data_IF_543223323505
#
_entry.id   IF_543223323505
#
_cell.length_a   1.000
_cell.length_b   1.000
_cell.length_c   1.000
_cell.angle_alpha   90.00
_cell.angle_beta   90.00
_cell.angle_gamma   90.00
#
_symmetry.space_group_name_H-M   'P 1'
#
loop_
_entity.id
_entity.type
_entity.pdbx_description
1 polymer ?
#
# COMPACT_ATOMS: atom_id res chain seq x y z
N UNK A 1 12.44 -13.95 27.38
CA UNK A 1 11.69 -13.06 28.49
C UNK A 1 11.04 -12.28 26.52
N UNK A 2 9.76 -12.84 26.54
CA UNK A 2 9.16 -12.14 25.11
C UNK A 2 8.69 -10.95 25.59
N UNK A 3 9.57 -9.56 24.44
CA UNK A 3 9.02 -8.36 24.98
C UNK A 3 8.62 -8.20 23.57
N UNK A 4 7.09 -7.61 23.46
CA UNK A 4 6.35 -7.05 22.37
C UNK A 4 6.70 -5.83 21.27
N UNK A 5 7.21 -6.23 20.05
CA UNK A 5 7.24 -5.09 19.03
C UNK A 5 5.90 -4.24 18.82
N UNK A 6 6.48 -2.93 18.18
CA UNK A 6 5.54 -2.09 17.84
C UNK A 6 5.66 -2.14 15.88
N UNK A 7 4.44 -1.89 15.40
CA UNK A 7 4.79 -1.70 13.87
C UNK A 7 5.07 -0.60 13.62
N UNK A 8 5.75 -0.32 12.44
CA UNK A 8 6.18 0.74 11.67
C UNK A 8 5.83 0.64 10.21
N UNK A 9 6.24 1.54 9.41
CA UNK A 9 6.13 2.13 7.98
C UNK A 9 7.74 2.73 7.96
N UNK A 10 7.42 2.69 5.91
CA UNK A 10 8.47 3.75 5.70
C UNK A 10 8.00 4.82 5.63
N UNK A 11 8.45 6.16 5.67
CA UNK A 11 8.34 7.34 5.35
C UNK A 11 9.39 7.72 4.51
N UNK A 12 9.06 8.10 3.34
CA UNK A 12 9.83 8.93 2.24
C UNK A 12 9.57 10.54 2.04
N UNK A 13 10.41 11.07 1.90
CA UNK A 13 10.80 12.44 1.95
C UNK A 13 11.23 13.07 0.14
N UNK A 14 10.96 14.47 0.21
CA UNK A 14 11.47 15.01 -1.31
C UNK A 14 12.04 16.46 -0.64
N UNK A 15 12.92 16.77 -1.68
CA UNK A 15 13.61 18.16 -1.56
C UNK A 15 12.99 19.02 -2.16
N UNK A 16 12.56 18.63 -3.22
CA UNK A 16 11.63 19.46 -4.45
C UNK A 16 10.34 18.34 -5.03
N UNK A 17 9.83 19.15 -5.83
CA UNK A 17 8.25 18.58 -6.43
C UNK A 17 8.67 17.96 -7.30
N UNK A 18 9.65 18.12 -7.76
CA UNK A 18 10.43 17.30 -9.10
C UNK A 18 11.28 15.67 -8.82
N UNK A 19 10.83 15.70 -7.63
CA UNK A 19 11.68 14.52 -7.11
C UNK A 19 10.32 13.18 -6.83
N UNK A 20 10.58 11.88 -6.79
CA UNK A 20 10.05 11.06 -6.42
C UNK A 20 10.26 11.10 -4.73
N UNK A 21 9.40 10.75 -3.80
CA UNK A 21 9.90 9.99 -2.43
C UNK A 21 10.97 9.56 -1.90
N UNK A 22 12.13 9.84 -1.84
CA UNK A 22 13.57 8.96 -1.36
C UNK A 22 13.16 7.87 -0.09
N UNK A 23 13.66 6.93 0.13
CA UNK A 23 13.11 5.91 1.33
C UNK A 23 14.43 5.84 1.90
N UNK A 24 15.68 6.56 1.63
CA UNK A 24 16.96 6.78 1.77
C UNK A 24 17.53 6.25 3.02
N UNK A 25 17.57 7.27 4.23
CA UNK A 25 18.35 7.00 5.27
C UNK A 25 17.73 6.30 6.31
N UNK A 26 16.22 5.85 6.07
CA UNK A 26 15.92 4.99 6.68
C UNK A 26 14.54 5.71 7.49
N UNK A 27 13.90 6.49 7.31
CA UNK A 27 13.02 7.30 8.37
C UNK A 27 12.16 6.51 8.20
N UNK A 28 12.17 5.49 9.14
CA UNK A 28 10.99 4.43 9.45
C UNK A 28 10.31 5.17 10.73
N UNK A 29 8.63 4.88 10.67
CA UNK A 29 7.72 5.82 11.94
C UNK A 29 7.23 4.25 12.48
N UNK A 30 7.27 4.57 13.51
CA UNK A 30 6.47 3.64 14.36
C UNK A 30 4.84 3.95 14.20
N UNK A 31 4.03 3.38 14.24
CA UNK A 31 2.96 3.40 14.33
C UNK A 31 2.47 3.74 16.17
N UNK A 32 2.44 5.01 16.26
CA UNK A 32 1.74 5.72 17.58
C UNK A 32 0.67 5.35 17.90
N UNK A 33 -0.42 5.81 17.49
CA UNK A 33 -1.89 5.81 17.43
C UNK A 33 -2.78 5.55 16.00
N UNK A 34 -3.44 4.60 16.12
CA UNK A 34 -4.70 4.59 15.45
C UNK A 34 -6.35 4.67 15.34
N UNK A 35 -6.96 4.96 14.23
CA UNK A 35 -8.56 5.06 14.62
C UNK A 35 -9.14 4.19 13.37
N UNK A 36 -9.51 3.09 13.74
CA UNK A 36 -10.46 2.37 12.54
C UNK A 36 -11.70 3.31 12.58
N UNK A 37 -12.46 3.97 13.28
CA UNK A 37 -13.21 4.79 12.91
C UNK A 37 -13.62 6.06 12.33
N UNK A 38 -12.36 6.79 12.44
CA UNK A 38 -12.16 8.32 12.02
C UNK A 38 -11.09 8.09 11.05
N UNK A 39 -10.76 6.79 10.44
CA UNK A 39 -9.66 6.57 9.30
C UNK A 39 -8.00 7.57 9.58
N UNK A 40 -7.56 7.41 10.58
CA UNK A 40 -6.66 8.39 10.96
C UNK A 40 -5.73 7.48 11.64
N UNK A 41 -4.12 7.79 11.35
CA UNK A 41 -2.99 6.88 11.75
C UNK A 41 -2.35 8.47 12.74
N UNK A 42 -1.39 8.17 13.73
CA UNK A 42 -0.45 8.80 14.37
C UNK A 42 0.92 8.11 13.92
N UNK A 43 1.53 8.95 13.09
CA UNK A 43 3.47 7.83 12.74
C UNK A 43 4.52 8.60 13.58
N UNK A 44 5.12 8.24 14.76
CA UNK A 44 6.16 8.53 15.14
C UNK A 44 7.73 7.92 14.59
N UNK A 45 7.81 9.56 13.55
CA UNK A 45 9.27 9.79 12.91
C UNK A 45 10.54 9.28 13.79
N UNK A 46 11.60 8.54 13.14
CA UNK A 46 12.43 8.46 14.02
C UNK A 46 13.54 9.14 13.31
N UNK A 47 14.44 10.00 14.39
CA UNK A 47 15.12 11.44 13.72
C UNK A 47 16.42 11.29 14.83
N UNK A 48 17.05 10.20 14.18
CA UNK A 48 18.48 10.02 15.16
C UNK A 48 19.55 11.23 14.99
N UNK A 49 19.77 12.15 13.96
CA UNK A 49 20.58 12.71 13.81
C UNK A 49 19.71 14.19 14.19
N UNK A 50 18.82 14.18 15.00
CA UNK A 50 18.10 15.25 16.01
C UNK A 50 17.76 16.65 14.46
N UNK A 51 17.43 16.31 13.34
CA UNK A 51 17.38 17.35 12.16
C UNK A 51 15.36 17.73 12.66
N UNK A 52 15.81 19.35 12.52
CA UNK A 52 14.19 19.88 12.22
C UNK A 52 14.06 19.48 10.87
N UNK A 53 12.82 18.82 11.04
CA UNK A 53 12.17 18.57 9.82
C UNK A 53 10.91 19.61 9.28
N UNK A 54 10.69 20.22 8.48
CA UNK A 54 9.53 20.73 8.29
C UNK A 54 8.47 20.31 8.46
N UNK A 55 7.36 21.25 9.44
CA UNK A 55 6.26 20.22 9.58
C UNK A 55 5.06 21.59 9.99
N UNK A 56 3.96 20.98 10.00
CA UNK A 56 2.76 22.05 10.53
C UNK A 56 2.18 22.07 11.21
N UNK A 57 1.86 22.69 12.16
CA UNK A 57 1.13 22.98 13.33
C UNK A 57 -0.74 22.70 13.22
N UNK A 58 -0.83 21.08 13.05
CA UNK A 58 -2.16 21.02 13.07
C UNK A 58 -2.88 21.67 14.28
N UNK A 59 -2.53 21.19 15.59
CA UNK A 59 -2.84 22.03 16.78
C UNK A 59 -3.46 22.98 17.05
N UNK A 60 -3.01 23.75 16.01
CA UNK A 60 -3.41 25.56 15.97
C UNK A 60 -4.34 25.72 14.88
N UNK A 61 -4.32 24.46 13.90
CA UNK A 61 -5.30 24.63 12.79
C UNK A 61 -6.54 24.30 12.69
N UNK A 62 -7.62 24.89 12.23
CA UNK A 62 -9.32 25.24 12.62
C UNK A 62 -9.72 25.23 11.14
N UNK A 63 -10.99 24.32 10.92
CA UNK A 63 -11.84 24.24 9.51
C UNK A 63 -13.09 24.42 9.67
N UNK A 64 -13.57 25.69 10.88
CA UNK A 64 -14.81 26.12 11.23
C UNK A 64 -15.18 27.50 10.79
N UNK A 65 -13.90 28.21 9.79
CA UNK A 65 -14.26 29.38 9.43
C UNK A 65 -14.16 29.32 8.12
N UNK A 66 -13.91 28.26 7.17
CA UNK A 66 -14.19 28.19 6.03
C UNK A 66 -15.35 28.79 5.07
N UNK A 67 -15.26 29.23 3.94
CA UNK A 67 -16.52 29.86 3.36
C UNK A 67 -16.47 28.87 2.39
N UNK A 68 -18.03 29.15 2.26
CA UNK A 68 -18.23 28.10 0.79
C UNK A 68 -17.30 28.80 -0.21
N UNK A 69 -17.34 28.13 -1.70
CA UNK A 69 -16.27 28.89 -2.36
C UNK A 69 -15.06 29.19 -2.17
N UNK A 70 -14.67 29.00 -0.87
CA UNK A 70 -13.21 29.03 -1.09
C UNK A 70 -12.14 28.02 -1.21
N UNK A 71 -11.24 28.64 -2.01
CA UNK A 71 -10.56 27.41 -2.58
C UNK A 71 -9.64 27.11 -1.93
N UNK A 72 -9.38 25.59 -1.76
CA UNK A 72 -8.52 24.82 -1.25
C UNK A 72 -7.68 23.92 -1.96
N UNK A 73 -6.14 23.36 -1.46
CA UNK A 73 -5.49 22.77 -2.09
C UNK A 73 -5.25 21.50 -1.98
N UNK A 74 -4.87 20.48 -2.70
CA UNK A 74 -4.77 19.31 -1.92
C UNK A 74 -3.00 18.63 -2.23
N UNK A 75 -2.72 17.99 -1.57
CA UNK A 75 -0.70 17.64 -2.02
C UNK A 75 -1.43 15.76 -1.57
N UNK A 76 -0.87 15.12 -2.58
CA UNK A 76 -0.25 13.63 -2.12
C UNK A 76 0.50 12.69 -3.79
N UNK A 77 -0.23 11.83 -3.71
CA UNK A 77 1.11 11.26 -4.34
C UNK A 77 -0.03 9.79 -5.51
N UNK A 78 -0.89 10.52 -6.06
CA UNK A 78 -2.06 9.98 -6.36
C UNK A 78 -1.47 8.89 -7.62
N UNK A 79 -1.48 7.70 -7.27
CA UNK A 79 -0.52 6.75 -8.87
C UNK A 79 -1.07 7.21 -10.50
N UNK A 80 -2.36 7.43 -9.78
CA UNK A 80 -2.82 7.86 -11.47
C UNK A 80 -2.31 9.10 -12.22
N UNK A 81 -1.88 10.21 -11.41
CA UNK A 81 -0.61 11.31 -11.83
C UNK A 81 0.24 11.23 -12.25
N UNK A 82 1.33 9.75 -12.16
CA UNK A 82 2.80 9.93 -11.50
C UNK A 82 3.12 9.35 -10.26
N UNK A 83 4.29 9.53 -10.24
CA UNK A 83 5.41 9.01 -8.93
C UNK A 83 5.38 10.29 -7.77
N UNK A 84 5.30 11.24 -8.57
CA UNK A 84 5.53 13.22 -7.81
C UNK A 84 4.63 13.44 -7.14
N UNK A 85 4.99 14.02 -6.48
CA UNK A 85 3.77 15.29 -5.55
C UNK A 85 2.65 15.63 -6.77
N UNK A 86 2.05 15.77 -6.44
CA UNK A 86 0.73 16.12 -7.23
C UNK A 86 0.04 17.21 -6.32
N UNK A 87 0.03 18.17 -7.19
CA UNK A 87 -1.01 19.53 -6.61
C UNK A 87 -2.14 19.28 -7.40
N UNK A 88 -3.57 19.72 -6.79
CA UNK A 88 -4.83 19.60 -7.26
C UNK A 88 -5.36 20.65 -6.08
N UNK A 89 -6.55 22.22 -6.78
CA UNK A 89 -7.48 22.64 -6.15
C UNK A 89 -8.92 23.05 -6.71
N UNK A 90 -9.40 23.09 -5.31
CA UNK A 90 -11.02 23.06 -5.91
C UNK A 90 -11.82 24.02 -4.78
N UNK A 91 -12.92 24.15 -4.66
CA UNK A 91 -13.73 24.47 -4.54
C UNK A 91 -13.88 24.32 -2.76
N UNK A 92 -14.23 24.97 -1.25
CA UNK A 92 -14.96 24.16 -0.20
C UNK A 92 -16.31 24.19 -0.90
N UNK A 93 -16.67 22.92 -0.78
CA UNK A 93 -18.29 22.81 -1.38
C UNK A 93 -19.27 21.92 0.10
N UNK A 94 -18.55 22.54 1.32
CA UNK A 94 -19.34 22.19 2.55
C UNK A 94 -19.35 21.47 3.08
N UNK A 95 -20.04 20.98 4.04
CA UNK A 95 -20.03 19.60 5.09
C UNK A 95 -20.72 18.59 5.24
N UNK A 96 -20.01 17.60 5.56
CA UNK A 96 -21.03 16.47 5.81
C UNK A 96 -20.50 15.21 6.99
N UNK A 97 -20.77 15.95 7.96
CA UNK A 97 -20.66 14.92 9.47
C UNK A 97 -19.11 15.59 9.53
N UNK A 98 -18.19 14.63 9.82
CA UNK A 98 -16.59 15.00 9.72
C UNK A 98 -15.47 15.28 8.99
N UNK A 99 -16.43 15.54 7.40
CA UNK A 99 -15.86 15.56 6.52
C UNK A 99 -16.09 16.99 5.63
N UNK A 100 -15.09 17.52 5.24
CA UNK A 100 -15.13 18.81 4.49
C UNK A 100 -14.91 18.05 3.01
N UNK A 101 -16.01 18.87 2.09
CA UNK A 101 -16.06 18.80 0.96
C UNK A 101 -15.95 19.27 -0.38
N UNK A 102 -15.08 18.72 -1.50
CA UNK A 102 -14.15 19.65 -2.29
C UNK A 102 -14.42 19.42 -3.65
N UNK A 103 -14.86 20.45 -4.70
CA UNK A 103 -14.20 20.26 -6.40
C UNK A 103 -12.94 19.76 -6.19
N UNK A 104 -12.01 20.15 -5.45
CA UNK A 104 -10.44 19.24 -6.12
C UNK A 104 -10.26 17.78 -6.72
N UNK A 105 -9.53 18.08 -7.27
CA UNK A 105 -9.31 15.98 -7.67
C UNK A 105 -8.87 15.59 -7.03
N UNK A 106 -9.30 14.78 -6.43
CA UNK A 106 -8.92 13.63 -5.10
C UNK A 106 -8.95 12.09 -6.00
N UNK A 107 -7.97 11.63 -5.54
CA UNK A 107 -7.65 9.86 -6.35
C UNK A 107 -6.57 9.10 -5.64
N UNK A 108 -6.71 7.74 -5.99
CA UNK A 108 -6.22 6.59 -4.75
C UNK A 108 -4.68 6.98 -4.46
N UNK A 109 -4.20 7.17 -3.26
CA UNK A 109 -2.68 8.36 -3.21
C UNK A 109 -2.48 9.48 -3.07
N UNK A 110 -3.68 10.35 -2.76
CA UNK A 110 -3.96 11.53 -2.39
C UNK A 110 -4.37 11.39 -0.81
N UNK A 111 -5.00 9.93 -0.15
CA UNK A 111 -5.22 9.69 1.22
C UNK A 111 -4.26 9.57 1.86
N UNK A 112 -4.43 9.89 3.05
CA UNK A 112 -3.41 10.63 3.87
C UNK A 112 -2.49 11.99 3.80
N UNK A 113 -2.67 12.03 2.55
CA UNK A 113 -1.71 13.62 2.75
C UNK A 113 -2.68 14.86 3.05
N UNK A 114 -2.31 15.76 2.09
CA UNK A 114 -2.45 17.45 3.08
C UNK A 114 -3.43 17.93 2.34
N UNK A 115 -4.38 18.40 2.47
CA UNK A 115 -4.79 19.68 2.47
C UNK A 115 -5.19 21.20 3.32
N UNK A 116 -5.08 22.24 2.40
CA UNK A 116 -4.46 23.26 2.95
C UNK A 116 -5.62 24.65 2.31
N UNK A 117 -5.56 25.86 3.14
CA UNK A 117 -5.68 26.85 2.27
C UNK A 117 -4.92 28.16 2.08
N UNK A 118 -4.85 28.90 1.26
CA UNK A 118 -4.01 29.81 0.52
C UNK A 118 -2.66 30.39 1.27
N UNK A 119 -3.03 30.54 2.42
CA UNK A 119 -2.55 30.98 3.78
C UNK A 119 -1.39 30.02 4.40
N UNK A 120 -1.78 29.09 3.88
CA UNK A 120 -1.08 27.95 4.63
C UNK A 120 -1.48 27.10 5.56
N UNK A 121 -2.67 27.58 6.22
CA UNK A 121 -3.49 26.87 6.94
C UNK A 121 -3.71 25.01 6.41
N UNK A 122 -3.75 24.24 7.67
CA UNK A 122 -4.18 23.15 7.06
C UNK A 122 -5.57 22.85 7.71
N UNK A 123 -6.09 22.16 6.72
CA UNK A 123 -7.65 22.48 7.21
C UNK A 123 -8.51 20.69 6.68
N UNK A 124 -7.32 19.12 6.58
CA UNK A 124 -8.10 18.08 6.61
C UNK A 124 -7.31 17.02 5.51
N UNK A 125 -7.74 15.92 5.65
CA UNK A 125 -6.95 14.99 5.18
C UNK A 125 -7.78 14.15 3.86
N UNK A 126 -7.61 14.53 3.06
CA UNK A 126 -8.08 13.41 1.76
C UNK A 126 -8.08 12.14 1.95
N UNK A 127 -9.47 11.26 1.78
CA UNK A 127 -9.56 10.16 2.23
C UNK A 127 -10.87 9.94 1.75
N UNK A 128 -11.79 10.10 0.49
CA UNK A 128 -12.75 9.72 0.02
C UNK A 128 -13.03 10.32 -0.72
N UNK A 129 -13.52 9.66 -2.33
CA UNK A 129 -14.66 10.33 -3.19
C UNK A 129 -16.06 9.53 -2.83
N UNK A 130 -16.81 10.86 -3.27
CA UNK A 130 -17.95 9.87 -3.74
C UNK A 130 -18.68 10.62 -4.73
N UNK A 131 -19.04 8.90 -5.89
CA UNK A 131 -19.57 9.46 -7.43
C UNK A 131 -20.60 9.36 -7.45
N UNK A 132 -21.38 10.64 -8.11
CA UNK A 132 -22.35 10.63 -8.54
C UNK A 132 -22.51 10.42 -9.53
N UNK A 133 -23.87 10.48 -10.59
CA UNK A 133 -24.19 9.97 -11.82
C UNK A 133 -23.40 10.59 -12.71
N UNK A 134 -23.25 11.98 -12.31
CA UNK A 134 -22.17 13.31 -13.61
C UNK A 134 -20.96 13.06 -13.10
N UNK A 135 -20.53 13.19 -11.85
CA UNK A 135 -19.45 13.83 -11.69
C UNK A 135 -19.43 13.32 -10.13
N UNK A 136 -18.02 13.69 -9.67
CA UNK A 136 -18.01 13.09 -8.02
C UNK A 136 -17.27 14.25 -7.20
N UNK A 137 -17.67 14.07 -6.00
CA UNK A 137 -17.03 14.82 -4.64
C UNK A 137 -15.74 14.44 -3.46
N UNK A 138 -14.80 15.19 -4.01
CA UNK A 138 -13.63 14.95 -2.68
C UNK A 138 -14.14 15.13 -1.29
N UNK A 139 -14.07 14.24 -0.50
CA UNK A 139 -13.86 14.04 0.99
C UNK A 139 -12.81 14.48 2.03
N UNK A 140 -12.48 15.31 2.83
CA UNK A 140 -11.51 15.18 3.23
C UNK A 140 -11.77 15.71 4.81
N UNK A 141 -11.01 14.44 5.67
CA UNK A 141 -11.66 14.59 6.92
C UNK A 141 -10.81 15.51 7.96
N UNK A 142 -11.84 16.43 8.51
CA UNK A 142 -11.78 17.70 8.89
C UNK A 142 -10.90 17.94 9.94
N UNK A 143 -9.90 19.01 10.27
CA UNK A 143 -8.47 18.78 11.01
C UNK A 143 -8.96 18.84 12.41
N UNK A 144 -10.71 19.56 12.23
CA UNK A 144 -11.32 19.72 13.80
C UNK A 144 -11.36 18.12 14.56
N UNK A 145 -12.21 17.41 13.05
CA UNK A 145 -12.12 16.02 13.73
C UNK A 145 -11.00 15.10 13.90
N UNK A 146 -10.20 15.64 13.13
CA UNK A 146 -8.83 14.76 13.83
C UNK A 146 -7.99 15.35 14.72
N UNK A 147 -8.27 16.36 15.44
CA UNK A 147 -7.86 17.63 16.70
C UNK A 147 -8.96 16.94 18.13
N UNK A 148 -9.97 16.57 17.40
CA UNK A 148 -10.77 16.18 18.62
C UNK A 148 -10.60 14.51 18.78
N UNK A 149 -10.32 13.75 17.85
CA UNK A 149 -9.71 12.21 18.39
C UNK A 149 -8.08 12.60 19.18
N UNK A 150 -7.02 13.46 18.81
CA UNK A 150 -5.81 13.47 19.34
C UNK A 150 -6.31 13.67 20.77
N UNK A 151 -7.07 14.64 21.11
CA UNK A 151 -7.68 14.96 22.22
C UNK A 151 -6.36 15.32 23.12
N UNK A 152 -5.62 16.57 22.82
CA UNK A 152 -4.43 17.50 23.49
C UNK A 152 -2.75 16.31 23.34
N UNK A 153 -3.01 15.17 22.56
CA UNK A 153 -2.23 14.20 22.71
C UNK A 153 -1.08 14.95 21.35
N UNK A 154 0.14 15.51 22.14
CA UNK A 154 0.93 15.85 21.71
C UNK A 154 2.23 14.94 21.33
N UNK A 155 2.28 14.40 19.91
CA UNK A 155 3.11 13.02 19.43
C UNK A 155 4.90 13.69 20.01
N UNK A 156 5.11 14.85 20.10
CA UNK A 156 6.27 15.01 20.58
C UNK A 156 6.37 16.55 21.50
N UNK A 157 7.40 15.83 22.53
CA UNK A 157 7.27 17.08 23.28
C UNK A 157 9.09 17.21 23.91
N UNK A 158 8.94 18.87 23.31
CA UNK A 158 10.03 19.61 23.13
C UNK A 158 11.26 19.11 24.28
N UNK A 159 10.32 19.30 25.70
CA UNK A 159 10.92 19.01 26.62
C UNK A 159 11.70 17.86 27.45
N UNK A 160 12.06 16.50 26.53
CA UNK A 160 12.34 15.46 26.95
C UNK A 160 13.70 14.87 26.11
N UNK A 161 14.92 15.23 26.34
CA UNK A 161 15.77 14.54 25.87
C UNK A 161 16.51 13.16 25.97
N UNK A 162 15.00 12.65 26.59
CA UNK A 162 14.80 11.07 26.32
C UNK A 162 14.35 10.77 24.57
N UNK A 163 15.10 10.89 23.80
CA UNK A 163 14.45 10.56 22.26
C UNK A 163 14.58 8.48 22.74
N UNK A 164 13.99 7.60 23.88
CA UNK A 164 13.93 6.22 23.57
C UNK A 164 13.38 6.10 22.38
N UNK A 165 14.46 5.35 21.83
CA UNK A 165 14.35 4.44 20.33
C UNK A 165 13.42 3.29 20.91
N UNK A 166 12.52 3.30 20.16
CA UNK A 166 11.53 1.89 19.89
C UNK A 166 12.39 0.45 19.47
N UNK A 167 12.58 -0.23 20.39
CA UNK A 167 13.40 -1.16 19.98
C UNK A 167 13.23 -2.13 18.36
N UNK A 168 12.21 -1.55 17.94
CA UNK A 168 11.86 -2.09 16.36
C UNK A 168 12.88 -1.34 15.84
N UNK A 169 12.95 0.04 15.84
CA UNK A 169 14.28 0.43 15.34
C UNK A 169 15.68 -0.15 15.31
N UNK A 170 15.76 -0.88 16.68
CA UNK A 170 17.34 -1.55 16.43
C UNK A 170 17.72 -2.91 15.67
N UNK A 171 16.03 -3.26 15.34
CA UNK A 171 16.04 -4.43 14.70
C UNK A 171 16.13 -4.24 12.80
N UNK A 172 15.70 -3.06 12.16
CA UNK A 172 15.20 -2.69 11.16
C UNK A 172 16.81 -2.45 10.60
N UNK A 173 17.38 -1.36 11.97
CA UNK A 173 18.90 -1.33 11.27
C UNK A 173 19.97 -1.83 10.42
N UNK A 174 19.90 -3.24 10.84
CA UNK A 174 20.45 -4.25 10.32
C UNK A 174 19.65 -5.56 9.54
N UNK A 175 18.27 -5.56 9.23
CA UNK A 175 17.47 -6.03 8.29
C UNK A 175 17.30 -5.59 7.06
N UNK A 176 17.88 -6.66 6.18
CA UNK A 176 17.53 -6.48 4.27
C UNK A 176 16.39 -6.35 4.54
N UNK A 177 16.06 -5.54 3.76
CA UNK A 177 14.36 -4.74 3.74
C UNK A 177 13.70 -6.67 2.91
N UNK A 178 14.78 -7.02 2.38
CA UNK A 178 14.18 -8.36 1.85
C UNK A 178 13.42 -9.08 2.78
N UNK A 179 13.97 -9.44 3.99
CA UNK A 179 13.10 -10.01 5.26
C UNK A 179 12.22 -9.56 6.05
N UNK A 180 11.77 -7.84 5.73
CA UNK A 180 10.83 -7.67 6.16
C UNK A 180 9.42 -8.23 6.48
N UNK A 181 9.25 -9.45 5.37
CA UNK A 181 7.66 -10.09 5.28
C UNK A 181 7.91 -11.27 5.98
N UNK A 182 9.16 -11.44 6.78
CA UNK A 182 9.01 -13.11 7.05
C UNK A 182 9.05 -12.53 8.87
N UNK A 183 8.87 -11.47 8.99
CA UNK A 183 9.50 -10.66 10.28
C UNK A 183 8.13 -10.86 11.36
N UNK A 184 6.97 -11.38 10.74
CA UNK A 184 5.87 -11.24 11.44
C UNK A 184 5.05 -10.02 12.18
N UNK A 185 5.92 -8.44 11.85
CA UNK A 185 5.40 -7.28 12.24
C UNK A 185 3.51 -7.00 12.51
N UNK A 186 3.27 -6.77 13.96
CA UNK A 186 1.86 -6.31 14.11
C UNK A 186 2.00 -5.08 15.33
N UNK A 187 0.64 -3.99 14.85
CA UNK A 187 0.67 -3.09 15.78
C UNK A 187 0.31 -3.45 17.41
N UNK A 188 1.28 -2.77 17.81
CA UNK A 188 1.02 -3.40 19.82
C UNK A 188 -0.66 -1.99 20.38
N UNK A 189 -1.40 -2.63 20.92
CA UNK A 189 -2.48 -1.93 20.97
C UNK A 189 -4.05 -2.22 20.59
N UNK A 190 -3.30 -3.63 19.50
CA UNK A 190 -4.94 -4.83 18.85
C UNK A 190 -4.76 -5.98 20.14
N UNK A 191 -4.04 -5.62 21.28
CA UNK A 191 -4.42 -6.91 22.40
C UNK A 191 -5.56 -7.02 22.47
N UNK A 192 -6.60 -6.68 22.43
CA UNK A 192 -8.35 -6.82 22.29
C UNK A 192 -8.79 -7.53 20.83
N UNK A 193 -7.98 -7.56 19.77
CA UNK A 193 -8.16 -8.11 18.38
C UNK A 193 -7.16 -8.82 17.67
N UNK A 194 -6.42 -9.85 19.03
CA UNK A 194 -5.65 -11.02 18.54
C UNK A 194 -6.02 -12.37 18.04
N UNK A 195 -7.69 -11.98 18.13
CA UNK A 195 -8.21 -13.41 17.63
C UNK A 195 -9.33 -12.92 16.34
N UNK A 196 -8.61 -11.87 15.49
CA UNK A 196 -9.12 -11.14 14.08
C UNK A 196 -8.17 -11.24 12.94
N UNK A 197 -8.88 -12.06 12.51
CA UNK A 197 -7.62 -12.58 10.86
C UNK A 197 -8.20 -11.17 10.29
N UNK A 198 -7.23 -10.94 9.15
CA UNK A 198 -6.53 -10.03 8.53
C UNK A 198 -7.48 -10.31 7.25
N UNK A 199 -8.76 -9.81 6.45
CA UNK A 199 -9.17 -9.74 5.51
C UNK A 199 -8.91 -10.57 4.49
N UNK A 200 -7.59 -10.66 4.11
CA UNK A 200 -6.83 -11.80 3.26
C UNK A 200 -6.11 -12.75 3.75
N UNK A 201 -6.11 -12.52 4.98
CA UNK A 201 -6.08 -14.43 5.71
C UNK A 201 -7.09 -15.14 5.92
N UNK A 202 -8.25 -14.10 6.54
CA UNK A 202 -9.86 -14.86 5.77
C UNK A 202 -9.72 -15.80 5.19
N UNK A 203 -9.59 -14.55 3.65
CA UNK A 203 -9.99 -15.42 2.08
C UNK A 203 -9.31 -16.41 1.94
N UNK A 204 -7.59 -16.10 2.22
CA UNK A 204 -7.08 -17.65 2.02
C UNK A 204 -7.37 -18.80 3.47
N UNK A 205 -7.76 -18.88 4.34
CA UNK A 205 -8.21 -19.53 5.09
C UNK A 205 -9.46 -20.51 4.84
N UNK A 206 -10.19 -19.15 4.62
CA UNK A 206 -11.91 -19.78 4.10
C UNK A 206 -11.61 -20.70 2.68
N UNK A 207 -10.79 -19.94 1.60
CA UNK A 207 -10.46 -20.61 0.40
C UNK A 207 -9.82 -22.25 0.63
N UNK A 208 -8.89 -22.31 1.59
CA UNK A 208 -8.20 -23.55 2.29
C UNK A 208 -9.14 -24.64 2.61
N UNK A 209 -10.21 -24.12 3.22
CA UNK A 209 -11.02 -24.93 2.83
C UNK A 209 -11.83 -25.73 2.67
N UNK A 210 -11.84 -24.74 1.41
CA UNK A 210 -13.29 -25.18 0.14
C UNK A 210 -12.22 -25.88 -0.35
N UNK A 211 -11.09 -26.31 -0.92
CA UNK A 211 -9.95 -27.03 -1.62
C UNK A 211 -10.87 -28.51 -1.61
N UNK A 212 -10.96 -28.35 -2.92
CA UNK A 212 -11.51 -29.93 -2.88
C UNK A 212 -9.76 -31.01 -3.62
N UNK A 213 -10.88 -32.26 -4.31
CA UNK A 213 -9.26 -32.93 -4.77
C UNK A 213 -8.13 -31.93 -5.52
N UNK A 214 -7.06 -32.51 -5.47
CA UNK A 214 -6.30 -31.64 -6.16
C UNK A 214 -6.34 -32.00 -8.24
N UNK A 215 -5.99 -31.37 -9.15
CA UNK A 215 -6.60 -31.96 -9.98
C UNK A 215 -4.58 -31.05 -10.73
N UNK A 216 -4.22 -31.92 -10.79
CA UNK A 216 -2.55 -31.98 -11.26
C UNK A 216 -2.59 -31.61 -12.49
N UNK A 217 -3.72 -31.66 -13.39
CA UNK A 217 -3.52 -31.20 -14.66
C UNK A 217 -4.42 -30.25 -15.03
N UNK A 218 -5.21 -29.74 -14.26
CA UNK A 218 -5.63 -28.33 -14.28
C UNK A 218 -4.50 -27.28 -13.40
N UNK A 219 -3.66 -27.55 -12.48
CA UNK A 219 -2.61 -26.60 -11.59
C UNK A 219 -1.62 -26.77 -12.59
N UNK A 220 -1.52 -27.61 -13.43
CA UNK A 220 0.14 -27.68 -14.50
C UNK A 220 -0.36 -26.06 -15.91
N UNK A 221 -2.10 -26.71 -16.10
CA UNK A 221 -2.20 -25.50 -17.33
C UNK A 221 -2.79 -23.82 -16.81
N UNK A 222 -2.98 -24.34 -15.49
CA UNK A 222 -3.26 -23.13 -15.15
C UNK A 222 -1.47 -22.02 -14.48
N UNK A 223 -0.46 -22.91 -14.20
CA UNK A 223 0.52 -22.71 -13.85
C UNK A 223 0.83 -21.43 -14.68
N UNK A 224 1.10 -20.64 -13.78
CA UNK A 224 2.40 -19.11 -14.08
C UNK A 224 0.65 -17.80 -14.51
N UNK A 225 -0.16 -18.47 -14.43
CA UNK A 225 -1.05 -17.51 -15.04
C UNK A 225 -1.58 -16.92 -13.72
N UNK A 226 -2.23 -15.36 -14.01
CA UNK A 226 -3.63 -15.17 -13.13
C UNK A 226 -4.69 -15.08 -13.31
N UNK A 227 -4.88 -15.61 -12.19
CA UNK A 227 -6.70 -15.94 -12.13
C UNK A 227 -7.66 -15.00 -11.22
N UNK A 228 -8.82 -15.29 -12.13
CA UNK A 228 -9.64 -13.99 -11.72
C UNK A 228 -11.10 -15.06 -11.18
N UNK A 229 -11.66 -14.95 -10.04
CA UNK A 229 -12.75 -15.94 -9.26
C UNK A 229 -13.75 -14.86 -9.90
N UNK A 230 -14.75 -15.35 -10.86
CA UNK A 230 -15.99 -14.55 -11.60
C UNK A 230 -17.17 -15.04 -11.06
N UNK A 231 -17.20 -15.99 -10.02
CA UNK A 231 -18.35 -15.88 -9.08
C UNK A 231 -18.73 -15.78 -7.74
N UNK A 232 -17.64 -14.85 -7.44
CA UNK A 232 -17.44 -14.24 -6.06
C UNK A 232 -17.19 -12.81 -6.03
N UNK A 233 -16.38 -12.32 -5.70
CA UNK A 233 -15.74 -10.69 -5.25
C UNK A 233 -15.13 -10.13 -6.54
N UNK A 234 -14.45 -11.32 -7.22
CA UNK A 234 -13.51 -11.37 -8.23
C UNK A 234 -12.10 -10.89 -7.38
N UNK A 235 -12.12 -12.07 -6.69
CA UNK A 235 -10.70 -12.32 -5.81
C UNK A 235 -9.55 -13.08 -6.98
N UNK A 236 -8.13 -12.13 -6.79
CA UNK A 236 -7.25 -12.30 -7.95
C UNK A 236 -6.03 -13.29 -7.43
N UNK A 237 -5.66 -13.64 -7.97
CA UNK A 237 -4.32 -15.17 -7.43
C UNK A 237 -3.45 -15.58 -8.49
N UNK A 238 -2.42 -15.33 -8.06
CA UNK A 238 -1.59 -15.87 -8.75
C UNK A 238 -0.82 -17.29 -8.75
N UNK A 239 -1.10 -18.15 -9.82
CA UNK A 239 -0.67 -19.71 -9.72
C UNK A 239 0.76 -19.90 -10.00
N UNK A 240 1.89 -19.75 -8.98
CA UNK A 240 3.53 -20.13 -9.00
C UNK A 240 3.87 -21.58 -9.65
N UNK A 241 4.80 -20.61 -10.66
CA UNK A 241 5.29 -21.85 -11.21
C UNK A 241 5.93 -23.34 -11.16
N UNK A 242 6.56 -22.75 -9.85
CA UNK A 242 7.36 -24.04 -9.20
C UNK A 242 6.73 -24.77 -8.01
N UNK A 243 5.57 -24.48 -7.82
CA UNK A 243 4.88 -25.35 -6.60
C UNK A 243 3.51 -25.46 -7.41
N UNK A 244 3.14 -25.11 -8.38
CA UNK A 244 1.34 -25.08 -9.06
C UNK A 244 0.21 -24.85 -7.89
N UNK A 245 0.93 -24.18 -6.81
CA UNK A 245 -0.28 -23.41 -5.78
C UNK A 245 -0.91 -22.25 -6.27
N UNK A 246 -1.74 -21.71 -6.10
CA UNK A 246 -2.53 -20.32 -6.29
C UNK A 246 -2.35 -19.72 -4.85
N UNK A 247 -1.87 -18.42 -5.10
CA UNK A 247 -1.36 -17.45 -4.24
C UNK A 247 -2.49 -16.19 -4.20
N UNK A 248 -2.95 -16.03 -2.99
CA UNK A 248 -3.84 -14.83 -3.01
C UNK A 248 -2.97 -13.35 -3.15
N UNK A 249 -3.92 -12.92 -4.31
CA UNK A 249 -2.81 -11.40 -5.02
C UNK A 249 -4.04 -10.14 -4.32
N UNK A 250 -4.76 -10.45 -3.39
CA UNK A 250 -5.64 -9.46 -3.18
C UNK A 250 -5.83 -7.93 -2.68
N UNK A 251 -4.50 -7.48 -1.69
CA UNK A 251 -4.26 -6.19 -2.35
C UNK A 251 -3.05 -5.96 -2.31
N UNK A 252 -2.48 -4.42 -2.09
CA UNK A 252 -1.06 -4.48 -2.65
C UNK A 252 -0.01 -5.07 -2.10
N UNK A 253 0.18 -5.37 -0.44
CA UNK A 253 0.78 -5.68 0.52
C UNK A 253 1.29 -7.23 -0.02
N UNK A 254 -0.36 -8.33 -0.05
CA UNK A 254 0.01 -9.70 -0.90
C UNK A 254 0.44 -9.68 -1.74
N UNK A 255 0.58 -9.17 -2.94
CA UNK A 255 0.72 -9.01 -4.66
C UNK A 255 2.50 -8.32 -4.12
N UNK A 256 2.75 -7.65 -2.82
CA UNK A 256 4.18 -7.25 -3.00
C UNK A 256 4.74 -9.11 -2.10
N UNK A 257 4.13 -9.18 -1.37
CA UNK A 257 4.74 -10.38 -0.52
C UNK A 257 5.15 -11.68 -1.27
N UNK A 258 4.09 -11.87 -2.63
CA UNK A 258 4.35 -12.63 -3.87
C UNK A 258 5.31 -12.30 -4.39
N UNK A 259 5.44 -11.00 -4.83
CA UNK A 259 6.60 -11.03 -6.19
C UNK A 259 7.75 -11.15 -5.14
N UNK A 260 8.21 -10.66 -3.58
CA UNK A 260 9.22 -10.66 -3.25
C UNK A 260 10.00 -12.25 -2.78
N UNK A 261 8.92 -13.06 -2.51
CA UNK A 261 8.86 -14.10 -1.85
C UNK A 261 9.17 -15.05 -3.18
N UNK A 262 7.97 -15.34 -3.85
CA UNK A 262 8.04 -16.33 -5.23
C UNK A 262 8.62 -15.71 -6.35
N UNK A 263 8.96 -14.37 -6.50
CA UNK A 263 9.87 -13.45 -7.72
C UNK A 263 11.22 -14.21 -7.03
N UNK A 264 11.58 -14.77 -9.17
CA UNK A 264 13.04 -15.02 -9.18
C UNK A 264 13.67 -13.67 -9.70
N UNK A 265 14.88 -13.77 -8.85
CA UNK A 265 15.96 -12.94 -8.71
C UNK A 265 16.60 -13.06 -10.21
N UNK A 266 17.01 -11.78 -10.76
CA UNK A 266 17.58 -11.97 -12.14
C UNK A 266 18.76 -10.68 -12.25
N UNK A 267 20.05 -10.97 -12.84
CA UNK A 267 20.88 -9.63 -13.02
C UNK A 267 20.00 -9.03 -14.26
N UNK A 268 20.46 -7.50 -13.90
CA UNK A 268 20.10 -6.43 -14.80
C UNK A 268 20.52 -7.09 -16.69
N UNK A 269 21.93 -6.99 -16.38
CA UNK A 269 22.13 -7.43 -17.61
C UNK A 269 21.57 -8.60 -18.35
N UNK A 270 21.05 -9.79 -17.68
CA UNK A 270 20.28 -10.98 -18.17
C UNK A 270 18.77 -10.25 -18.22
N UNK A 271 18.42 -9.86 -17.32
CA UNK A 271 16.99 -8.68 -17.60
C UNK A 271 17.16 -8.14 -19.10
N UNK A 272 17.62 -7.33 -18.99
CA UNK A 272 17.55 -6.39 -20.32
C UNK A 272 18.26 -7.06 -21.82
N UNK A 273 18.65 -8.36 -21.55
CA UNK A 273 18.61 -9.09 -22.86
C UNK A 273 17.31 -9.76 -23.16
N UNK A 274 16.95 -10.29 -22.30
CA UNK A 274 15.00 -10.62 -22.43
C UNK A 274 14.20 -9.76 -23.46
N UNK A 275 14.63 -8.37 -22.04
CA UNK A 275 13.01 -7.47 -22.79
C UNK A 275 13.43 -6.91 -23.95
N UNK A 276 15.15 -7.02 -24.90
CA UNK A 276 15.61 -6.65 -26.34
C UNK A 276 14.73 -8.01 -26.96
N UNK A 277 14.47 -8.96 -26.43
CA UNK A 277 14.00 -9.89 -27.53
C UNK A 277 12.52 -10.82 -26.95
N UNK A 278 13.12 -11.86 -26.23
CA UNK A 278 11.84 -12.74 -26.32
C UNK A 278 12.08 -13.55 -24.83
N UNK A 279 11.61 -13.48 -23.96
CA UNK A 279 11.46 -14.79 -22.91
C UNK A 279 11.62 -15.62 -22.98
N UNK A 280 12.63 -16.97 -22.75
CA UNK A 280 12.71 -18.09 -22.76
C UNK A 280 11.22 -19.23 -22.24
N UNK A 281 11.15 -20.25 -22.78
CA UNK A 281 9.70 -20.64 -21.66
C UNK A 281 9.99 -21.09 -20.50
N UNK A 282 11.30 -21.30 -20.10
CA UNK A 282 12.10 -21.43 -18.47
C UNK A 282 11.17 -20.49 -17.89
N UNK A 283 10.98 -19.16 -18.24
CA UNK A 283 10.25 -18.13 -17.12
C UNK A 283 9.22 -17.94 -17.44
N UNK A 284 8.41 -18.60 -18.39
CA UNK A 284 7.40 -18.83 -18.45
C UNK A 284 6.43 -18.52 -17.34
N UNK A 285 5.44 -17.74 -17.00
CA UNK A 285 4.80 -17.19 -15.84
C UNK A 285 5.48 -17.01 -14.50
N UNK A 286 6.49 -16.57 -14.70
CA UNK A 286 7.19 -16.25 -13.58
C UNK A 286 7.26 -14.88 -13.31
N UNK A 287 7.44 -14.49 -11.91
CA UNK A 287 7.54 -12.59 -11.66
C UNK A 287 9.11 -12.57 -11.44
N UNK A 288 9.75 -11.97 -12.07
CA UNK A 288 11.40 -11.65 -12.40
C UNK A 288 11.70 -10.25 -11.24
N UNK A 289 12.70 -10.49 -10.46
CA UNK A 289 12.87 -9.14 -9.75
C UNK A 289 14.10 -8.75 -10.02
N UNK A 290 14.41 -7.47 -10.59
CA UNK A 290 16.27 -7.60 -11.15
C UNK A 290 16.52 -6.87 -9.26
N UNK A 291 17.61 -7.54 -9.23
CA UNK A 291 18.21 -7.67 -7.87
C UNK A 291 19.46 -6.70 -8.19
N UNK A 292 20.20 -5.97 -9.60
CA UNK A 292 21.21 -5.03 -9.32
C UNK A 292 21.14 -3.80 -9.47
N UNK A 293 19.25 -3.47 -9.73
CA UNK A 293 18.77 -2.12 -9.75
C UNK A 293 18.16 -1.52 -8.73
N UNK A 294 16.92 -0.86 -8.99
CA UNK A 294 15.86 -0.63 -8.22
C UNK A 294 14.87 -1.56 -7.66
N UNK A 295 14.83 -2.83 -7.94
CA UNK A 295 13.89 -3.97 -7.44
C UNK A 295 13.40 -4.32 -8.13
N UNK A 296 12.94 -3.93 -9.57
CA UNK A 296 12.35 -4.04 -10.87
C UNK A 296 11.41 -5.20 -10.91
N UNK A 297 9.83 -5.71 -10.84
CA UNK A 297 9.49 -6.84 -10.84
C UNK A 297 8.50 -6.37 -12.27
N UNK A 298 9.13 -7.89 -13.09
CA UNK A 298 8.20 -8.58 -14.31
C UNK A 298 7.46 -9.49 -14.15
N UNK A 299 6.54 -9.58 -15.05
CA UNK A 299 5.38 -10.93 -14.49
C UNK A 299 5.89 -10.93 -16.44
N UNK A 300 6.21 -12.22 -16.42
CA UNK A 300 6.59 -12.94 -17.60
C UNK A 300 5.11 -13.44 -18.21
N UNK A 301 4.23 -13.50 -18.66
CA UNK A 301 3.14 -14.19 -19.59
C UNK A 301 3.36 -15.29 -19.91
N UNK A 302 2.52 -16.62 -19.33
CA UNK A 302 2.67 -17.59 -20.21
C UNK A 302 1.95 -17.47 -21.70
N UNK A 303 1.28 -17.27 -22.16
CA UNK A 303 0.49 -16.61 -23.58
C UNK A 303 1.56 -15.95 -24.97
N UNK A 304 2.18 -15.41 -24.63
CA UNK A 304 2.99 -14.76 -25.03
C UNK A 304 4.79 -14.39 -24.86
N UNK A 305 4.99 -14.76 -23.66
CA UNK A 305 6.21 -14.78 -23.55
C UNK A 305 7.00 -13.42 -23.45
N UNK A 306 5.82 -12.57 -22.71
CA UNK A 306 6.16 -10.59 -22.85
C UNK A 306 6.32 -10.54 -21.40
N UNK A 307 6.79 -9.50 -21.07
CA UNK A 307 7.28 -9.16 -19.94
C UNK A 307 6.38 -8.09 -19.87
N UNK A 308 5.21 -7.94 -18.32
CA UNK A 308 4.76 -7.00 -18.31
C UNK A 308 5.50 -6.39 -16.45
N UNK A 309 5.71 -4.89 -16.40
CA UNK A 309 6.03 -4.37 -15.87
C UNK A 309 5.16 -4.46 -14.24
N UNK A 310 5.36 -4.61 -12.90
CA UNK A 310 4.78 -4.94 -11.92
C UNK A 310 4.78 -3.76 -10.56
N UNK A 311 5.76 -2.85 -11.05
CA UNK A 311 6.48 -2.12 -9.67
C UNK A 311 4.92 -0.74 -9.25
N UNK A 312 4.17 -0.44 -10.12
CA UNK A 312 3.53 0.27 -9.55
C UNK A 312 1.91 -0.32 -9.22
N UNK A 313 1.28 -0.12 -8.55
CA UNK A 313 -0.25 -0.46 -8.05
C UNK A 313 -1.03 -0.85 -9.53
N UNK A 314 -1.13 0.84 -10.34
CA UNK A 314 -1.69 0.51 -11.18
C UNK A 314 -0.89 -0.48 -12.79
N UNK A 315 0.42 -0.48 -12.65
CA UNK A 315 0.60 -1.72 -13.68
C UNK A 315 0.15 -3.37 -12.84
N UNK A 316 0.31 -3.33 -12.00
CA UNK A 316 -0.16 -4.81 -11.63
C UNK A 316 -1.88 -5.03 -11.69
N UNK A 317 -2.58 -4.09 -11.46
CA UNK A 317 -3.91 -4.01 -11.91
C UNK A 317 -4.14 -3.90 -13.36
N UNK A 318 -3.33 -3.46 -14.28
CA UNK A 318 -3.21 -3.80 -15.72
C UNK A 318 -2.99 -5.14 -16.06
N UNK A 319 -2.03 -5.50 -15.47
CA UNK A 319 -2.06 -6.61 -15.61
C UNK A 319 -2.87 -8.18 -15.52
N UNK A 320 -3.31 -7.65 -14.07
CA UNK A 320 -4.27 -8.49 -13.59
C UNK A 320 -5.83 -8.29 -14.48
N UNK A 321 -6.51 -7.35 -14.91
CA UNK A 321 -7.13 -7.00 -15.71
C UNK A 321 -7.26 -7.22 -17.32
N UNK A 322 -6.11 -6.87 -17.87
CA UNK A 322 -5.83 -7.33 -18.91
C UNK A 322 -5.40 -8.83 -19.50
N UNK A 323 -5.02 -9.09 -18.55
CA UNK A 323 -4.28 -10.67 -18.86
C UNK A 323 -4.95 -11.72 -17.84
N UNK A 324 -5.61 -11.42 -17.09
CA UNK A 324 -6.33 -12.38 -15.60
C UNK A 324 -7.49 -13.67 -16.51
N UNK A 325 -7.51 -14.60 -15.94
CA UNK A 325 -7.99 -15.51 -16.86
C UNK A 325 -9.52 -15.71 -15.84
N UNK A 326 -10.52 -15.31 -15.97
CA UNK A 326 -11.54 -15.76 -15.51
C UNK A 326 -11.60 -17.29 -15.23
N UNK A 327 -11.72 -17.45 -13.75
CA UNK A 327 -11.81 -19.13 -13.61
C UNK A 327 -13.52 -19.02 -12.28
N UNK A 328 -13.46 -20.15 -12.51
CA UNK A 328 -15.09 -20.66 -11.92
C UNK A 328 -14.63 -21.34 -10.48
N UNK A 329 -15.30 -21.25 -9.17
CA UNK A 329 -15.21 -21.49 -7.48
C UNK A 329 -14.86 -23.63 -8.04
N UNK A 330 -15.50 -23.40 -8.90
CA UNK A 330 -15.08 -25.20 -8.68
C UNK A 330 -14.43 -25.50 -9.64
N UNK A 331 -13.54 -25.19 -10.32
CA UNK A 331 -12.39 -25.26 -10.51
C UNK A 331 -11.36 -24.29 -9.94
N UNK A 332 -11.21 -23.16 -9.12
CA UNK A 332 -10.04 -22.54 -8.69
C UNK A 332 -9.87 -23.61 -7.84
N UNK A 333 -11.01 -23.88 -7.21
CA UNK A 333 -10.75 -25.37 -5.96
C UNK A 333 -10.12 -26.87 -6.04
N UNK A 334 -9.76 -26.69 -7.01
CA UNK A 334 -8.72 -27.74 -7.54
C UNK A 334 -7.53 -27.42 -7.48
N UNK A 335 -7.11 -26.30 -7.59
CA UNK A 335 -5.77 -25.77 -7.27
C UNK A 335 -5.19 -25.68 -6.14
N UNK A 336 -4.55 -25.90 -5.31
CA UNK A 336 -4.29 -26.07 -4.06
C UNK A 336 -3.65 -24.73 -3.77
N UNK A 337 -4.09 -24.49 -2.53
CA UNK A 337 -3.76 -23.01 -1.69
C UNK A 337 -2.38 -22.30 -1.23
N UNK A 338 -1.76 -21.83 -1.80
CA UNK A 338 0.12 -21.47 -1.00
C UNK A 338 -0.50 -20.47 -0.44
N UNK A 339 0.39 -20.45 0.78
CA UNK A 339 0.56 -18.94 2.23
C UNK A 339 2.36 -18.80 2.28
N UNK A 340 2.35 -17.38 2.12
CA UNK A 340 3.68 -17.05 2.47
C UNK A 340 3.65 -16.89 4.06
N UNK A 341 4.80 -16.77 4.69
CA UNK A 341 5.00 -16.97 5.79
C UNK A 341 5.46 -15.67 6.20
#
# INVERSE_FOLDING_TARGET
MNLPGTAGCLVGFIDNYGDEPYFGDRQIADIYKVSGNADVAVLKLKNPSNINLASVNISQSNSSNIKLGEILTTYGYPAKFGTKITYTSGDFSGVDGSYLKTTAIIEHGNSGGGAYLKNGSFIGIPTAVVKGSLNSMGYLLSVNTVNGWLNNLVAYNNNSNNNNYSRVSAILDNIDLNALGSLGLFITGDEANIKTETESQKVIAEEKKLVTKIDNSLSKRMNGNILLQVEKNGEGWYVNPDDKKKYYLGRSADAFSIMRNLGLGIKHDELTKYLNSKFSSRLSGKILLDVEQNGEAYYVNPKDLKEYFLNRPADAFKVMRDLGLGITNADIRKIGVGEIK
#
